data_IF_570184151661
#
_entry.id   IF_570184151661
#
_cell.length_a   1.000
_cell.length_b   1.000
_cell.length_c   1.000
_cell.angle_alpha   90.00
_cell.angle_beta   90.00
_cell.angle_gamma   90.00
#
_symmetry.space_group_name_H-M   'P 1'
#
loop_
_entity.id
_entity.type
_entity.pdbx_description
1 polymer ?
#
# COMPACT_ATOMS: atom_id res chain seq x y z
N UNK A 1 -46.91 -20.16 -52.64
CA UNK A 1 -47.09 -19.73 -51.68
C UNK A 1 -46.21 -18.69 -51.26
N UNK A 2 -45.81 -18.06 -51.15
CA UNK A 2 -44.28 -17.24 -50.20
C UNK A 2 -44.74 -17.63 -48.65
N UNK A 3 -43.95 -17.55 -47.61
CA UNK A 3 -44.02 -18.14 -46.46
C UNK A 3 -43.32 -16.71 -45.94
N UNK A 4 -43.88 -15.77 -44.91
CA UNK A 4 -43.54 -14.62 -44.72
C UNK A 4 -42.86 -15.07 -43.34
N UNK A 5 -41.56 -14.59 -43.63
CA UNK A 5 -40.51 -14.68 -42.51
C UNK A 5 -40.36 -13.34 -42.05
N UNK A 6 -41.54 -13.31 -40.40
CA UNK A 6 -41.46 -11.74 -40.02
C UNK A 6 -40.10 -11.91 -39.26
N UNK A 7 -39.62 -10.70 -39.50
CA UNK A 7 -38.01 -10.24 -39.24
C UNK A 7 -38.71 -9.33 -38.01
N UNK A 8 -38.63 -9.77 -36.99
CA UNK A 8 -38.85 -8.48 -35.96
C UNK A 8 -37.57 -7.59 -35.75
N UNK A 9 -37.84 -6.51 -35.59
CA UNK A 9 -37.06 -5.22 -35.55
C UNK A 9 -36.75 -5.07 -33.98
N UNK A 10 -35.76 -5.34 -33.96
CA UNK A 10 -34.97 -5.67 -32.48
C UNK A 10 -35.08 -3.94 -31.95
N UNK A 11 -35.76 -3.30 -32.39
CA UNK A 11 -35.66 -1.81 -31.27
C UNK A 11 -34.51 -1.66 -30.18
N UNK A 12 -33.10 -1.17 -30.93
CA UNK A 12 -31.82 -0.79 -29.95
C UNK A 12 -32.66 0.27 -28.80
N UNK A 13 -32.72 -0.88 -27.37
CA UNK A 13 -32.76 -0.04 -26.43
C UNK A 13 -31.61 1.50 -25.86
N UNK A 14 -32.26 2.95 -25.75
CA UNK A 14 -30.85 3.58 -25.34
C UNK A 14 -29.69 3.18 -24.33
N UNK A 15 -28.73 2.83 -24.97
CA UNK A 15 -27.60 2.81 -23.90
C UNK A 15 -27.47 3.61 -22.57
N UNK A 16 -28.18 3.67 -20.90
CA UNK A 16 -27.89 3.84 -20.13
C UNK A 16 -26.99 4.15 -19.76
N UNK A 17 -25.77 5.57 -20.00
CA UNK A 17 -24.82 5.43 -20.09
C UNK A 17 -24.88 6.42 -18.22
N UNK A 18 -24.49 5.22 -17.58
CA UNK A 18 -24.23 5.89 -16.09
C UNK A 18 -23.27 6.70 -15.91
N UNK A 19 -23.22 7.90 -16.22
CA UNK A 19 -21.88 8.58 -15.51
C UNK A 19 -21.05 7.39 -14.69
N UNK A 20 -19.69 6.93 -15.00
CA UNK A 20 -18.98 6.48 -14.18
C UNK A 20 -18.74 7.81 -12.95
N UNK A 21 -19.22 7.18 -11.74
CA UNK A 21 -18.86 8.20 -10.40
C UNK A 21 -17.33 8.40 -10.43
N UNK A 22 -16.87 9.94 -10.71
CA UNK A 22 -15.86 10.06 -10.55
C UNK A 22 -15.50 9.73 -9.39
N UNK A 23 -15.02 8.67 -9.20
CA UNK A 23 -14.50 7.83 -7.75
C UNK A 23 -12.97 8.51 -7.85
N UNK A 24 -12.81 9.81 -6.59
CA UNK A 24 -11.36 10.24 -6.34
C UNK A 24 -10.75 8.80 -5.74
N UNK A 25 -9.36 8.12 -6.24
CA UNK A 25 -9.11 7.31 -5.67
C UNK A 25 -7.75 7.84 -4.31
N UNK A 26 -8.26 6.64 -3.28
CA UNK A 26 -7.65 7.55 -1.82
C UNK A 26 -6.36 7.35 -1.70
N UNK A 27 -5.47 7.90 -0.89
CA UNK A 27 -4.27 7.95 -1.03
C UNK A 27 -3.94 7.46 0.45
N UNK A 28 -2.89 6.15 0.24
CA UNK A 28 -2.19 5.79 2.07
C UNK A 28 -1.68 6.84 2.60
N UNK A 29 -1.26 7.01 3.50
CA UNK A 29 -0.63 7.62 4.68
C UNK A 29 1.26 7.28 3.80
N UNK A 30 1.85 8.74 4.25
CA UNK A 30 3.36 8.63 3.71
C UNK A 30 4.62 8.10 5.01
N UNK A 31 4.84 7.07 4.93
CA UNK A 31 5.76 6.18 5.40
C UNK A 31 7.30 6.57 5.13
N UNK A 32 7.88 7.19 5.97
CA UNK A 32 9.27 7.93 6.10
C UNK A 32 10.51 7.05 6.60
N UNK A 33 9.78 5.81 7.32
CA UNK A 33 10.85 5.14 8.07
C UNK A 33 11.69 5.34 9.23
N UNK A 34 11.29 6.30 9.58
CA UNK A 34 11.58 6.52 11.21
C UNK A 34 11.27 6.04 12.25
N UNK A 35 11.97 6.24 13.80
CA UNK A 35 11.81 5.50 14.44
C UNK A 35 10.37 6.11 15.22
N UNK A 36 9.57 4.63 15.66
CA UNK A 36 7.75 5.10 15.82
C UNK A 36 7.16 4.23 14.71
N UNK A 37 7.30 4.80 13.85
CA UNK A 37 6.69 4.15 12.33
C UNK A 37 6.47 2.85 12.33
N UNK A 38 5.58 2.12 12.24
CA UNK A 38 5.67 0.69 12.05
C UNK A 38 5.24 0.46 10.92
N UNK A 39 6.28 -0.78 9.95
CA UNK A 39 6.32 -0.95 9.09
C UNK A 39 4.75 -2.00 8.79
N UNK A 40 4.30 -2.78 9.13
CA UNK A 40 3.25 -3.85 9.22
C UNK A 40 2.02 -3.10 9.30
N UNK A 41 1.89 -1.88 10.32
CA UNK A 41 0.69 -0.84 10.70
C UNK A 41 0.61 0.02 9.40
N UNK A 42 1.58 0.85 8.65
CA UNK A 42 1.82 1.24 7.62
C UNK A 42 1.55 0.09 6.42
N UNK A 43 1.97 -0.97 5.97
CA UNK A 43 1.18 -1.77 5.06
C UNK A 43 -0.04 -2.27 5.48
N UNK A 44 -0.80 -2.30 6.57
CA UNK A 44 -2.23 -2.88 6.49
C UNK A 44 -3.32 -1.63 5.87
N UNK A 45 -2.86 -0.39 6.37
CA UNK A 45 -3.59 0.83 5.88
C UNK A 45 -3.63 1.06 4.22
N UNK A 46 -2.20 1.03 3.89
CA UNK A 46 -2.08 0.60 2.04
C UNK A 46 -2.92 -0.24 1.70
N UNK A 47 -2.41 -1.57 2.23
CA UNK A 47 -3.55 -2.47 1.20
C UNK A 47 -5.18 -2.25 1.71
N UNK A 48 -5.80 -1.83 2.65
CA UNK A 48 -6.99 -0.96 2.97
C UNK A 48 -7.21 -0.26 1.15
N UNK A 49 -6.53 0.50 1.06
CA UNK A 49 -6.40 1.77 0.23
C UNK A 49 -6.42 0.77 -1.40
N UNK A 50 -5.26 -0.39 -1.42
CA UNK A 50 -4.89 -0.57 -2.47
C UNK A 50 -6.17 -1.11 -3.57
N UNK A 51 -7.10 -2.17 -1.95
CA UNK A 51 -8.14 -2.66 -2.24
C UNK A 51 -9.04 -1.83 -2.84
N UNK A 52 -9.44 -0.69 -2.03
CA UNK A 52 -10.20 0.31 -2.33
C UNK A 52 -10.17 0.90 -3.59
N UNK A 53 -8.68 1.45 -4.23
CA UNK A 53 -8.91 1.75 -5.13
C UNK A 53 -8.74 0.68 -6.44
N UNK A 54 -8.78 -0.86 -6.32
CA UNK A 54 -8.30 -1.59 -6.87
C UNK A 54 -7.37 -1.65 -7.71
N UNK A 55 -6.18 -1.22 -6.89
CA UNK A 55 -4.71 -2.16 -7.10
C UNK A 55 -4.28 -3.54 -6.86
N UNK A 56 -4.26 -4.32 -8.49
CA UNK A 56 -3.85 -5.81 -8.30
C UNK A 56 -2.38 -5.44 -7.52
N UNK A 57 -1.55 -5.82 -7.19
CA UNK A 57 -0.26 -6.36 -6.73
C UNK A 57 1.04 -5.49 -7.49
N UNK A 58 0.96 -5.86 -8.52
CA UNK A 58 1.88 -4.85 -9.85
C UNK A 58 1.26 -3.26 -9.01
N UNK A 59 0.32 -2.69 -9.32
CA UNK A 59 0.03 -1.13 -9.18
C UNK A 59 0.46 -0.96 -7.80
N UNK A 60 0.12 -2.22 -6.69
CA UNK A 60 0.10 -1.72 -5.46
C UNK A 60 1.86 -1.64 -4.86
N UNK A 61 2.48 -2.38 -5.81
CA UNK A 61 4.10 -2.07 -6.28
C UNK A 61 4.42 -1.00 -6.86
N UNK A 62 3.56 -0.40 -7.46
CA UNK A 62 4.41 0.71 -8.53
C UNK A 62 4.02 1.80 -7.87
N UNK A 63 2.82 2.02 -7.18
CA UNK A 63 2.24 2.83 -6.16
C UNK A 63 2.83 3.24 -5.07
N UNK A 64 3.74 1.69 -4.41
CA UNK A 64 4.67 2.32 -3.34
C UNK A 64 4.99 3.37 -3.24
N UNK A 65 6.30 3.41 -4.10
CA UNK A 65 7.23 4.01 -4.15
C UNK A 65 6.61 5.82 -4.09
N UNK A 66 5.43 6.29 -4.31
CA UNK A 66 4.98 7.46 -4.39
C UNK A 66 4.18 7.86 -2.58
N UNK A 67 4.21 6.78 -1.87
CA UNK A 67 4.01 6.78 -0.42
C UNK A 67 4.89 6.62 0.37
N UNK A 68 6.15 6.33 -0.04
CA UNK A 68 7.51 6.10 0.60
C UNK A 68 7.82 7.75 0.67
N UNK A 69 8.53 8.19 1.72
CA UNK A 69 9.83 9.41 1.74
C UNK A 69 10.70 9.18 2.49
N UNK A 70 11.63 10.04 2.63
CA UNK A 70 13.07 10.25 3.94
C UNK A 70 13.95 9.00 3.82
N UNK A 71 13.96 7.60 4.69
CA UNK A 71 14.71 6.83 5.15
C UNK A 71 14.35 6.17 3.97
N UNK A 72 12.99 5.48 4.34
CA UNK A 72 12.34 4.51 3.51
C UNK A 72 12.28 4.63 2.21
N UNK A 73 12.28 5.92 1.35
CA UNK A 73 12.11 6.13 -0.13
C UNK A 73 13.62 5.65 -0.41
N UNK A 74 14.77 6.78 0.20
CA UNK A 74 16.21 6.02 0.06
C UNK A 74 16.61 4.71 -0.29
N UNK A 75 16.39 3.98 1.34
CA UNK A 75 16.21 2.54 0.89
C UNK A 75 15.39 1.64 -0.48
N UNK A 76 14.06 1.96 -0.95
CA UNK A 76 13.55 1.59 -1.62
C UNK A 76 14.41 1.91 -3.37
N UNK A 77 15.01 2.81 -3.42
CA UNK A 77 15.92 3.57 -4.36
C UNK A 77 17.28 2.80 -4.94
N UNK A 78 17.38 2.40 -3.77
CA UNK A 78 18.87 1.32 -3.40
C UNK A 78 18.58 0.11 -3.62
N UNK A 79 17.18 -0.37 -3.42
CA UNK A 79 16.88 -2.00 -3.80
C UNK A 79 16.23 -2.10 -4.48
N UNK A 80 15.66 -1.39 -5.61
CA UNK A 80 14.53 -1.13 -6.35
C UNK A 80 14.53 -2.59 -7.31
N UNK A 81 15.83 -2.93 -7.97
CA UNK A 81 16.27 -4.23 -8.56
C UNK A 81 15.85 -5.55 -7.75
N UNK A 82 15.64 -5.56 -6.52
CA UNK A 82 15.75 -6.51 -5.89
C UNK A 82 14.28 -6.47 -5.57
N UNK A 83 13.07 -5.83 -5.51
CA UNK A 83 12.10 -5.42 -5.12
C UNK A 83 11.27 -5.51 -6.32
N UNK A 84 11.10 -7.12 -6.92
CA UNK A 84 10.69 -7.73 -8.07
C UNK A 84 9.08 -7.67 -8.01
N UNK A 85 8.14 -7.82 -6.91
CA UNK A 85 6.98 -8.18 -6.43
C UNK A 85 6.50 -7.68 -5.18
N UNK A 86 4.91 -7.57 -5.24
CA UNK A 86 4.17 -6.97 -3.88
C UNK A 86 4.60 -7.93 -2.72
N UNK A 87 4.74 -9.14 -2.58
CA UNK A 87 5.91 -10.12 -2.05
C UNK A 87 7.21 -9.61 -1.44
N UNK A 88 7.82 -9.43 -1.91
CA UNK A 88 9.48 -9.69 -1.84
C UNK A 88 9.21 -8.22 -0.95
N UNK A 89 8.52 -6.90 -1.58
CA UNK A 89 8.88 -5.57 -1.16
C UNK A 89 7.96 -5.59 0.45
N UNK A 90 6.89 -6.37 0.80
CA UNK A 90 6.69 -6.22 1.75
C UNK A 90 7.19 -7.19 3.07
N UNK A 91 7.92 -8.46 2.49
CA UNK A 91 9.09 -9.00 3.24
C UNK A 91 10.22 -8.38 3.75
N UNK A 92 10.64 -7.51 2.88
CA UNK A 92 11.94 -6.48 2.91
C UNK A 92 11.90 -5.23 4.09
N UNK A 93 10.58 -4.66 3.29
CA UNK A 93 10.43 -3.43 4.13
C UNK A 93 9.58 -3.94 5.68
N UNK A 94 9.75 -4.83 6.09
CA UNK A 94 9.11 -5.47 7.29
C UNK A 94 10.27 -5.99 8.13
N UNK A 95 11.50 -6.45 7.08
CA UNK A 95 12.55 -6.73 7.87
C UNK A 95 13.05 -5.78 8.16
N UNK A 96 13.75 -4.62 7.46
CA UNK A 96 14.72 -3.74 7.64
C UNK A 96 13.58 -2.39 8.62
N UNK A 97 12.74 -2.17 8.53
CA UNK A 97 11.99 -1.16 9.15
C UNK A 97 11.67 -1.87 10.92
N UNK A 98 10.88 -3.02 10.18
CA UNK A 98 10.76 -3.77 11.56
C UNK A 98 11.80 -4.12 12.58
N UNK A 99 12.41 -4.72 12.49
CA UNK A 99 14.23 -4.56 13.53
C UNK A 99 14.07 -3.21 13.82
N UNK A 100 14.84 -2.24 13.51
CA UNK A 100 14.99 -1.14 13.55
C UNK A 100 13.75 -0.80 15.09
N UNK A 101 12.64 -0.98 15.01
CA UNK A 101 11.68 -0.65 16.21
C UNK A 101 12.17 -1.42 17.60
N UNK A 102 12.31 -2.83 16.91
CA UNK A 102 13.31 -3.19 18.18
C UNK A 102 14.24 -3.10 18.68
N UNK A 103 14.78 -2.34 17.96
CA UNK A 103 16.49 -2.00 18.53
C UNK A 103 16.16 -0.75 19.23
N UNK A 104 15.59 0.31 18.65
CA UNK A 104 14.80 1.51 19.53
C UNK A 104 14.04 1.46 20.60
N UNK A 105 13.33 0.30 20.60
CA UNK A 105 12.20 0.31 22.10
C UNK A 105 13.48 -0.47 23.10
N UNK A 106 14.61 -1.84 22.88
CA UNK A 106 15.53 -2.12 23.84
C UNK A 106 15.80 -0.86 24.17
N UNK A 107 16.93 -0.12 23.01
CA UNK A 107 17.90 0.78 23.38
C UNK A 107 17.04 1.84 24.55
N UNK A 108 15.56 2.47 24.36
CA UNK A 108 14.64 3.02 25.32
C UNK A 108 14.45 2.52 26.63
N UNK A 109 14.58 0.83 26.87
CA UNK A 109 14.36 0.14 27.95
C UNK A 109 15.87 -0.15 28.95
N UNK A 110 16.55 -0.12 28.10
CA UNK A 110 17.86 -0.24 28.87
C UNK A 110 17.91 1.20 29.63
N UNK A 111 17.81 2.71 28.91
CA UNK A 111 17.93 3.69 29.31
C UNK A 111 16.90 4.31 30.70
N UNK A 112 15.69 3.85 30.57
CA UNK A 112 15.60 3.98 31.68
C UNK A 112 15.54 3.38 32.62
N UNK A 113 15.73 1.80 32.19
CA UNK A 113 16.49 0.77 33.38
C UNK A 113 17.65 1.27 34.33
N UNK A 114 18.84 2.27 33.60
CA UNK A 114 20.15 2.77 33.93
C UNK A 114 19.57 4.29 34.90
N UNK A 115 18.68 4.89 34.30
CA UNK A 115 18.39 6.14 35.45
C UNK A 115 17.83 5.66 36.37
N UNK A 116 16.97 4.75 36.76
CA UNK A 116 16.07 4.92 37.94
C UNK A 116 17.37 3.79 38.87
N UNK A 117 18.38 3.26 38.32
CA UNK A 117 19.13 2.17 39.36
C UNK A 117 20.40 3.89 39.56
N UNK A 118 20.61 4.81 39.71
CA UNK A 118 21.34 6.10 40.01
C UNK A 118 20.24 7.14 40.88
N UNK A 119 19.39 6.66 41.32
CA UNK A 119 18.56 8.06 42.59
C UNK A 119 18.58 6.62 43.84
N UNK A 120 19.12 5.53 44.28
CA UNK A 120 19.45 4.84 45.61
C UNK A 120 20.55 5.52 45.99
#
# INVERSE_FOLDING_TARGET
>A
MPDDTEVKEVKPQPAVFTPALFWEPRKPTIFKGEPGQDPTKWLQEYLRVSKFNQWDDTLALANAYFFLDGTAKKWFDNNEDLLTSWEVFQTELKKVFGDTQLYVRRAKDILKCRAQKSGE
#
